data_IF_530291911759
#
_entry.id   IF_530291911759
#
_cell.length_a   1.000
_cell.length_b   1.000
_cell.length_c   1.000
_cell.angle_alpha   90.00
_cell.angle_beta   90.00
_cell.angle_gamma   90.00
#
_symmetry.space_group_name_H-M   'P 1'
#
loop_
_entity.id
_entity.type
_entity.pdbx_description
1 polymer ?
#
# COMPACT_ATOMS: atom_id res chain seq x y z
N UNK A 1 -45.17 9.84 -25.99
CA UNK A 1 -44.36 8.80 -25.83
C UNK A 1 -42.53 9.11 -26.33
N UNK A 2 -42.05 9.62 -25.76
CA UNK A 2 -40.44 10.30 -25.40
C UNK A 2 -40.02 9.65 -24.59
N UNK A 3 -39.04 8.52 -24.31
CA UNK A 3 -38.52 7.92 -23.49
C UNK A 3 -37.01 8.54 -23.44
N UNK A 4 -36.82 9.81 -22.67
CA UNK A 4 -35.12 9.54 -22.35
C UNK A 4 -34.90 9.52 -20.88
N UNK A 5 -34.78 8.17 -20.80
CA UNK A 5 -33.64 7.80 -19.26
C UNK A 5 -32.20 8.55 -19.24
N UNK A 6 -32.06 9.12 -18.50
CA UNK A 6 -31.02 9.93 -18.59
C UNK A 6 -30.06 9.26 -16.97
N UNK A 7 -29.29 8.05 -17.13
CA UNK A 7 -28.23 8.26 -16.36
C UNK A 7 -27.78 9.06 -15.45
N UNK A 8 -27.93 9.58 -13.92
CA UNK A 8 -27.55 10.67 -13.23
C UNK A 8 -26.48 9.38 -12.80
N UNK A 9 -25.41 9.80 -13.07
CA UNK A 9 -24.15 10.15 -12.04
C UNK A 9 -24.24 9.35 -10.80
N UNK A 10 -23.96 7.67 -11.20
CA UNK A 10 -23.69 6.62 -9.99
C UNK A 10 -22.72 7.57 -8.85
N UNK A 11 -23.11 7.51 -7.90
CA UNK A 11 -22.61 7.36 -6.64
C UNK A 11 -20.96 8.36 -5.90
N UNK A 12 -21.05 9.59 -5.75
CA UNK A 12 -20.72 10.15 -4.84
C UNK A 12 -20.63 9.36 -3.46
N UNK A 13 -20.39 8.14 -2.70
CA UNK A 13 -20.19 7.31 -1.51
C UNK A 13 -19.52 8.18 -0.53
N UNK A 14 -20.22 9.21 0.07
CA UNK A 14 -19.97 9.70 1.21
C UNK A 14 -20.45 8.54 2.33
N UNK A 15 -19.54 7.64 2.35
CA UNK A 15 -19.56 7.41 3.83
C UNK A 15 -18.77 7.96 4.76
N UNK A 16 -19.75 8.08 5.75
CA UNK A 16 -19.28 8.59 7.03
C UNK A 16 -17.51 8.51 7.74
N UNK A 17 -17.04 9.42 7.95
CA UNK A 17 -15.62 9.03 8.15
C UNK A 17 -15.82 7.82 9.40
N UNK A 18 -14.92 7.01 8.69
CA UNK A 18 -14.72 5.55 9.49
C UNK A 18 -13.15 6.14 10.32
N UNK A 19 -13.23 5.74 11.39
CA UNK A 19 -12.03 5.64 12.62
C UNK A 19 -10.98 4.95 11.77
N UNK A 20 -9.67 5.01 11.70
CA UNK A 20 -8.78 4.96 11.43
C UNK A 20 -8.73 3.31 11.45
N UNK A 21 -9.14 2.43 12.28
CA UNK A 21 -9.48 1.22 12.70
C UNK A 21 -10.40 0.54 12.12
N UNK A 22 -11.79 1.07 11.97
CA UNK A 22 -12.82 0.72 11.33
C UNK A 22 -12.13 0.28 9.91
N UNK A 23 -11.49 1.39 9.18
CA UNK A 23 -11.02 1.18 7.46
C UNK A 23 -10.48 0.24 7.39
N UNK A 24 -9.50 0.27 8.44
CA UNK A 24 -8.13 -0.77 8.04
C UNK A 24 -8.96 -2.21 8.65
N UNK A 25 -9.84 -2.64 9.42
CA UNK A 25 -10.53 -3.57 9.50
C UNK A 25 -10.78 -4.03 8.36
N UNK A 26 -12.45 -3.78 7.53
CA UNK A 26 -12.68 -3.68 6.37
C UNK A 26 -12.10 -4.07 4.91
N UNK A 27 -10.48 -3.10 5.17
CA UNK A 27 -10.14 -3.66 3.93
C UNK A 27 -9.61 -5.06 4.79
N UNK A 28 -9.06 -5.68 5.82
CA UNK A 28 -8.21 -7.12 5.96
C UNK A 28 -9.65 -7.75 5.54
N UNK A 29 -11.16 -7.47 6.00
CA UNK A 29 -12.37 -8.52 5.77
C UNK A 29 -12.60 -8.36 4.24
N UNK A 30 -12.78 -7.41 3.76
CA UNK A 30 -12.43 -7.46 1.98
C UNK A 30 -11.02 -7.32 1.00
N UNK A 31 -10.25 -8.24 1.83
CA UNK A 31 -9.28 -8.15 0.83
C UNK A 31 -9.40 -8.38 -0.47
N UNK A 32 -9.96 -9.25 -0.99
CA UNK A 32 -10.25 -9.52 -2.83
C UNK A 32 -10.74 -8.36 -3.24
N UNK A 33 -11.46 -7.60 -2.82
CA UNK A 33 -12.73 -6.86 -3.43
C UNK A 33 -11.65 -5.24 -3.58
N UNK A 34 -10.84 -5.19 -3.14
CA UNK A 34 -9.94 -4.03 -2.84
C UNK A 34 -9.19 -3.76 -4.51
N UNK A 35 -9.53 -2.46 -4.84
CA UNK A 35 -8.61 -1.54 -5.42
C UNK A 35 -6.83 -1.93 -5.29
N UNK A 36 -6.31 -2.18 -5.99
CA UNK A 36 -4.81 -1.95 -6.53
C UNK A 36 -4.20 -0.43 -6.93
N UNK A 37 -2.95 -0.48 -6.09
CA UNK A 37 -2.04 1.07 -6.41
C UNK A 37 -0.55 0.35 -6.47
N UNK A 38 0.29 1.17 -7.35
CA UNK A 38 1.51 1.28 -6.92
C UNK A 38 2.23 1.71 -5.62
N UNK A 39 2.99 0.83 -4.70
CA UNK A 39 3.59 1.37 -3.60
C UNK A 39 3.96 3.28 -3.42
N UNK A 40 4.55 3.40 -4.65
CA UNK A 40 5.24 4.42 -4.56
C UNK A 40 3.50 5.77 -4.51
N UNK A 41 2.64 5.34 -4.92
CA UNK A 41 1.16 6.22 -4.97
C UNK A 41 0.53 6.11 -3.99
N UNK A 42 0.85 4.25 -3.20
CA UNK A 42 -0.29 4.45 -2.19
C UNK A 42 0.24 5.18 -1.10
N UNK A 43 1.10 5.39 -0.71
CA UNK A 43 1.45 5.93 1.04
C UNK A 43 1.38 7.13 0.66
N UNK A 44 0.80 7.72 1.60
CA UNK A 44 0.50 9.57 1.74
C UNK A 44 1.53 10.01 2.85
N UNK A 45 3.13 10.13 3.74
CA UNK A 45 3.87 10.61 4.01
C UNK A 45 4.06 11.57 3.85
N UNK A 46 5.12 12.70 4.08
CA UNK A 46 5.79 13.57 3.53
C UNK A 46 6.57 13.43 2.64
N UNK A 47 7.57 12.09 3.18
CA UNK A 47 8.71 11.81 2.27
C UNK A 47 7.82 11.35 0.71
N UNK A 48 6.65 10.40 0.77
CA UNK A 48 5.91 10.13 -0.13
C UNK A 48 5.44 11.31 -1.00
N UNK A 49 5.14 12.30 -0.78
CA UNK A 49 4.56 13.36 -1.72
C UNK A 49 5.39 14.01 -2.02
N UNK A 50 6.54 14.22 -1.62
CA UNK A 50 7.66 14.92 -2.13
C UNK A 50 8.54 13.89 -3.28
N UNK A 51 8.52 12.62 -3.04
CA UNK A 51 8.85 11.80 -3.84
C UNK A 51 8.03 12.38 -5.63
N UNK A 52 6.40 12.59 -5.11
CA UNK A 52 6.01 12.73 -6.45
C UNK A 52 6.03 11.88 -7.60
N UNK A 53 5.91 10.26 -6.80
CA UNK A 53 6.04 9.20 -8.03
C UNK A 53 5.43 9.44 -9.34
N UNK A 54 4.32 10.07 -9.26
CA UNK A 54 3.39 9.87 -10.51
C UNK A 54 3.93 10.80 -11.87
N UNK A 55 4.68 11.54 -11.45
CA UNK A 55 5.43 13.16 -12.43
C UNK A 55 6.93 12.14 -12.69
N UNK A 56 7.55 11.47 -12.45
CA UNK A 56 8.71 11.06 -12.29
C UNK A 56 8.64 10.94 -13.89
N UNK A 57 9.72 11.50 -14.63
CA UNK A 57 10.05 10.69 -16.04
C UNK A 57 10.58 9.15 -16.43
N UNK A 58 10.61 8.36 -17.39
CA UNK A 58 10.79 7.16 -17.85
C UNK A 58 12.30 6.66 -17.20
N UNK A 59 13.70 7.94 -17.46
CA UNK A 59 14.77 7.81 -16.90
C UNK A 59 14.48 8.65 -15.53
N UNK A 60 14.12 8.85 -14.82
CA UNK A 60 14.19 8.54 -13.85
C UNK A 60 13.18 7.66 -12.48
N UNK A 61 12.17 7.31 -13.12
CA UNK A 61 11.48 5.79 -12.90
C UNK A 61 12.49 4.85 -12.60
N UNK A 62 13.25 4.73 -13.82
CA UNK A 62 14.45 3.72 -13.85
C UNK A 62 15.30 3.82 -12.68
N UNK A 63 15.49 5.11 -12.56
CA UNK A 63 16.76 5.20 -11.41
C UNK A 63 16.07 5.09 -9.86
N UNK A 64 14.89 5.50 -9.73
CA UNK A 64 14.44 4.74 -8.26
C UNK A 64 13.83 3.41 -8.53
N UNK A 65 13.25 3.16 -9.46
CA UNK A 65 13.22 1.43 -9.44
C UNK A 65 14.30 0.63 -9.01
N UNK A 66 15.81 0.70 -9.11
CA UNK A 66 16.80 0.38 -9.08
C UNK A 66 17.37 1.15 -7.51
N UNK A 67 17.33 2.07 -7.41
CA UNK A 67 17.84 2.46 -6.12
C UNK A 67 16.73 2.83 -4.64
N UNK A 68 15.53 2.86 -5.01
CA UNK A 68 14.73 3.18 -4.16
C UNK A 68 13.99 2.18 -3.57
N UNK A 69 13.77 1.75 -2.28
CA UNK A 69 13.12 0.64 -1.49
C UNK A 69 12.05 0.98 -0.64
N UNK A 70 10.69 0.18 -0.16
CA UNK A 70 10.07 0.62 1.04
C UNK A 70 9.90 -0.49 1.84
N UNK A 71 9.93 0.08 2.94
CA UNK A 71 9.60 -0.76 4.11
C UNK A 71 8.13 -0.77 4.58
N UNK A 72 7.48 -2.12 4.64
CA UNK A 72 6.30 -2.11 4.86
C UNK A 72 6.30 -3.30 5.85
N UNK A 73 5.24 -3.15 6.69
CA UNK A 73 4.80 -4.28 8.02
C UNK A 73 4.42 -5.36 6.77
N UNK A 74 3.49 -5.61 6.51
CA UNK A 74 2.47 -6.71 5.64
C UNK A 74 3.40 -7.15 4.72
N UNK A 75 4.29 -6.42 3.73
CA UNK A 75 4.56 -6.64 2.40
C UNK A 75 6.15 -7.08 2.47
N UNK A 76 6.77 -6.18 3.81
CA UNK A 76 8.50 -6.38 4.04
C UNK A 76 9.17 -5.42 2.85
N UNK A 77 9.74 -5.99 2.44
CA UNK A 77 10.42 -4.75 1.48
C UNK A 77 9.63 -4.72 -0.42
N UNK A 78 9.25 -3.67 -0.36
CA UNK A 78 8.74 -3.19 -2.18
C UNK A 78 9.34 -2.32 -2.56
N UNK A 79 9.81 -2.86 -4.04
CA UNK A 79 10.09 -1.53 -5.09
C UNK A 79 8.83 -0.44 -5.30
N UNK A 80 9.35 0.91 -6.11
CA UNK A 80 8.31 1.68 -5.87
C UNK A 80 6.78 1.12 -6.75
N UNK A 81 6.88 0.84 -7.51
CA UNK A 81 6.01 -0.14 -8.53
C UNK A 81 5.87 -1.21 -8.44
N UNK A 82 5.95 -2.21 -7.05
CA UNK A 82 4.97 -3.36 -6.58
C UNK A 82 3.77 -2.53 -6.60
N UNK A 83 3.12 -3.36 -7.55
CA UNK A 83 1.20 -3.46 -7.08
C UNK A 83 0.75 -3.88 -5.54
N UNK A 84 0.22 -3.39 -5.03
CA UNK A 84 -0.24 -3.54 -4.01
C UNK A 84 -1.65 -3.19 -3.23
N UNK A 85 -2.24 -3.91 -2.38
CA UNK A 85 -3.44 -3.15 -2.15
C UNK A 85 -3.37 -2.79 -1.03
N UNK A 86 -4.26 -1.83 -0.19
CA UNK A 86 -4.20 -0.59 1.18
C UNK A 86 -4.70 -1.70 1.97
N UNK A 87 -3.74 -1.44 2.88
CA UNK A 87 -3.14 -1.69 4.30
C UNK A 87 -2.84 -1.01 5.34
N UNK A 88 -2.71 -0.80 6.67
CA UNK A 88 -1.96 -0.31 7.60
C UNK A 88 -1.80 -1.27 8.59
N UNK A 89 -0.14 -1.65 8.48
CA UNK A 89 0.11 -2.74 9.46
C UNK A 89 1.51 -2.01 9.75
N UNK A 90 1.87 -1.54 10.98
CA UNK A 90 3.14 -0.78 11.49
C UNK A 90 4.07 -1.74 11.92
N UNK A 91 5.37 -1.97 11.26
CA UNK A 91 6.45 -2.58 11.96
C UNK A 91 6.59 -3.47 12.93
N UNK A 92 6.20 -1.96 14.45
CA UNK A 92 6.57 -2.01 15.52
C UNK A 92 5.31 -2.59 16.00
N UNK A 93 3.92 -2.89 15.59
CA UNK A 93 3.02 -3.32 16.19
C UNK A 93 3.14 -5.31 16.84
N UNK A 94 2.78 -5.05 18.29
CA UNK A 94 2.81 -6.29 18.60
C UNK A 94 1.53 -7.42 18.05
N UNK A 95 1.92 -8.39 17.49
CA UNK A 95 0.88 -9.08 16.38
C UNK A 95 1.53 -10.55 16.33
N UNK A 96 0.93 -11.11 17.28
CA UNK A 96 1.92 -12.96 17.31
C UNK A 96 1.36 -13.56 16.17
N UNK A 97 2.15 -14.52 15.74
CA UNK A 97 1.75 -15.48 14.77
C UNK A 97 3.07 -16.13 14.69
N UNK A 98 3.17 -17.29 14.36
CA UNK A 98 4.14 -18.50 14.05
C UNK A 98 5.45 -18.63 14.22
N UNK A 99 5.94 -17.48 14.42
CA UNK A 99 7.36 -16.89 14.42
C UNK A 99 7.53 -16.73 15.31
N UNK A 100 6.67 -15.63 16.22
CA UNK A 100 6.69 -15.17 17.28
C UNK A 100 5.42 -14.12 18.03
N UNK A 101 6.21 -13.03 18.40
CA UNK A 101 5.11 -12.31 19.46
C UNK A 101 5.04 -10.70 18.51
N UNK A 102 5.82 -10.41 17.72
CA UNK A 102 5.47 -9.28 16.66
C UNK A 102 6.31 -9.42 15.56
N UNK A 103 6.05 -8.47 14.40
CA UNK A 103 6.58 -8.84 12.95
C UNK A 103 7.71 -8.97 12.88
N UNK A 104 8.93 -8.21 14.25
CA UNK A 104 10.19 -8.26 13.89
C UNK A 104 10.71 -9.85 13.86
N UNK A 105 10.01 -10.66 14.55
CA UNK A 105 10.05 -12.43 14.87
C UNK A 105 9.48 -12.94 13.30
N UNK A 106 8.50 -12.54 12.66
CA UNK A 106 7.81 -13.15 11.79
C UNK A 106 9.14 -12.95 10.62
N UNK A 107 9.62 -11.61 10.11
CA UNK A 107 10.05 -11.18 9.37
C UNK A 107 11.85 -11.63 9.54
N UNK A 108 12.29 -11.56 10.71
CA UNK A 108 14.02 -12.23 10.79
C UNK A 108 14.57 -11.72 10.18
N UNK A 109 15.44 -12.19 9.31
CA UNK A 109 16.87 -12.39 8.89
C UNK A 109 16.13 -11.70 7.35
N UNK A 110 14.97 -12.12 6.55
CA UNK A 110 14.14 -12.11 5.57
C UNK A 110 14.38 -10.79 4.71
N UNK A 111 14.40 -10.08 5.35
CA UNK A 111 14.25 -8.33 4.75
C UNK A 111 15.76 -7.68 4.90
N UNK A 112 16.40 -8.43 5.76
CA UNK A 112 18.35 -7.67 5.26
C UNK A 112 18.56 -8.87 4.00
N UNK A 113 18.10 -9.86 4.13
CA UNK A 113 18.85 -10.97 3.04
C UNK A 113 17.71 -10.38 1.20
N UNK A 114 16.63 -9.77 1.35
CA UNK A 114 15.97 -9.54 0.06
C UNK A 114 16.69 -8.34 -0.03
N UNK A 115 17.30 -7.23 0.51
CA UNK A 115 18.07 -6.37 0.69
C UNK A 115 19.67 -6.54 0.03
N UNK A 116 19.82 -7.38 0.39
CA UNK A 116 21.40 -8.01 -0.42
C UNK A 116 21.27 -9.07 -1.33
N UNK A 117 20.50 -9.54 -1.67
CA UNK A 117 20.54 -9.60 -3.16
C UNK A 117 19.74 -8.74 -4.07
N UNK A 118 19.64 -7.85 -3.80
CA UNK A 118 18.83 -6.73 -4.92
C UNK A 118 20.32 -5.19 -4.79
N UNK A 119 21.09 -5.62 -3.85
CA UNK A 119 22.21 -4.63 -4.41
C UNK A 119 23.21 -5.66 -5.43
#
# INVERSE_FOLDING_TARGET
MIGHTTLTSNQRHCRRPLTRSRLNHDRYRDWEGQDVFTAATLFDGPAYRELRAAELSGPQTKTAAKNLRILCGLYGLLKPWDVIKPCRLDMGKKLGNSAGKDLYAFWGAKIAESIEKDL
#
